data_IF_796944882594
#
_entry.id   IF_796944882594
#
_cell.length_a   1.000
_cell.length_b   1.000
_cell.length_c   1.000
_cell.angle_alpha   90.00
_cell.angle_beta   90.00
_cell.angle_gamma   90.00
#
_symmetry.space_group_name_H-M   'P 1'
#
loop_
_entity.id
_entity.type
_entity.pdbx_description
1 polymer ?
#
# COMPACT_ATOMS: atom_id res chain seq x y z
N UNK A 1 -53.71 -45.93 -15.60
CA UNK A 1 -52.49 -45.27 -16.12
C UNK A 1 -51.36 -44.75 -15.08
N UNK A 2 -50.55 -45.50 -14.50
CA UNK A 2 -49.42 -45.16 -13.35
C UNK A 2 -48.39 -44.75 -13.53
N UNK A 3 -48.45 -43.50 -12.85
CA UNK A 3 -47.04 -42.77 -13.10
C UNK A 3 -47.12 -41.99 -11.52
N UNK A 4 -46.78 -42.29 -10.25
CA UNK A 4 -45.02 -42.63 -10.46
C UNK A 4 -44.31 -41.33 -9.29
N UNK A 5 -44.84 -42.18 -7.89
CA UNK A 5 -43.89 -41.49 -7.13
C UNK A 5 -42.50 -41.69 -7.50
N UNK A 6 -41.83 -40.63 -7.76
CA UNK A 6 -40.00 -40.44 -7.67
C UNK A 6 -39.87 -40.15 -6.16
N UNK A 7 -39.58 -41.39 -5.80
CA UNK A 7 -38.99 -41.41 -4.86
C UNK A 7 -37.55 -40.50 -4.57
N UNK A 8 -38.20 -39.25 -3.54
CA UNK A 8 -36.66 -38.66 -3.18
C UNK A 8 -36.04 -39.72 -2.23
N UNK A 9 -34.84 -40.62 -2.66
CA UNK A 9 -33.92 -40.97 -2.30
C UNK A 9 -33.48 -40.58 -1.37
N UNK A 10 -33.70 -40.24 0.18
CA UNK A 10 -33.29 -39.88 1.45
C UNK A 10 -32.18 -41.08 1.22
N UNK A 11 -31.24 -40.52 1.13
CA UNK A 11 -29.64 -40.84 1.23
C UNK A 11 -29.47 -40.65 2.14
N UNK A 12 -29.24 -42.03 3.67
CA UNK A 12 -29.21 -41.36 4.86
C UNK A 12 -27.87 -40.34 4.74
N UNK A 13 -27.77 -38.73 5.14
CA UNK A 13 -26.66 -38.07 5.37
C UNK A 13 -25.68 -38.92 6.56
N UNK A 14 -24.81 -39.21 6.05
CA UNK A 14 -23.93 -40.09 6.85
C UNK A 14 -23.46 -38.82 8.24
N UNK A 15 -23.64 -39.51 9.03
CA UNK A 15 -23.57 -38.56 10.39
C UNK A 15 -21.80 -38.55 10.06
N UNK A 16 -21.47 -37.07 9.85
CA UNK A 16 -19.93 -37.02 9.57
C UNK A 16 -19.14 -37.26 11.37
N UNK A 17 -18.37 -37.80 10.63
CA UNK A 17 -17.52 -38.41 11.78
C UNK A 17 -17.04 -37.41 12.90
N UNK A 18 -17.46 -37.71 14.25
CA UNK A 18 -16.92 -36.72 15.03
C UNK A 18 -15.26 -36.09 14.90
N UNK A 19 -15.52 -34.61 15.41
CA UNK A 19 -14.26 -33.93 15.41
C UNK A 19 -13.51 -34.16 16.58
N UNK A 20 -12.30 -34.50 16.22
CA UNK A 20 -11.42 -35.71 17.42
C UNK A 20 -10.23 -34.77 17.64
N UNK A 21 -10.31 -33.71 16.61
CA UNK A 21 -8.57 -33.34 16.65
C UNK A 21 -8.61 -32.13 15.96
N UNK A 22 -7.68 -31.09 16.16
CA UNK A 22 -7.80 -30.15 15.68
C UNK A 22 -7.28 -29.61 13.65
N UNK A 23 -7.26 -30.83 13.06
CA UNK A 23 -6.91 -30.82 11.75
C UNK A 23 -8.40 -31.53 11.23
N UNK A 24 -9.12 -32.08 12.40
CA UNK A 24 -10.74 -32.63 11.81
C UNK A 24 -11.46 -31.12 11.60
N UNK A 25 -11.12 -30.59 13.09
CA UNK A 25 -11.88 -29.06 12.99
C UNK A 25 -11.21 -28.11 12.25
N UNK A 26 -10.69 -28.21 12.03
CA UNK A 26 -10.18 -27.20 10.53
C UNK A 26 -10.54 -27.65 9.46
N UNK A 27 -10.45 -28.88 8.95
CA UNK A 27 -11.41 -29.04 8.25
C UNK A 27 -12.92 -28.72 7.85
N UNK A 28 -13.48 -29.49 9.19
CA UNK A 28 -14.86 -28.57 9.27
C UNK A 28 -15.22 -27.38 8.91
N UNK A 29 -14.20 -26.85 9.73
CA UNK A 29 -14.19 -24.68 10.07
C UNK A 29 -13.96 -24.39 8.24
N UNK A 30 -13.53 -25.07 7.65
CA UNK A 30 -12.93 -24.55 6.24
C UNK A 30 -14.11 -25.07 5.27
N UNK A 31 -14.67 -26.08 5.60
CA UNK A 31 -15.61 -26.49 4.82
C UNK A 31 -16.82 -25.65 5.04
N UNK A 32 -17.41 -25.37 6.27
CA UNK A 32 -18.02 -24.46 6.64
C UNK A 32 -18.32 -22.85 6.27
N UNK A 33 -16.99 -22.63 6.29
CA UNK A 33 -16.38 -20.96 6.41
C UNK A 33 -16.49 -20.87 5.05
N UNK A 34 -15.90 -21.50 3.82
CA UNK A 34 -16.06 -21.57 2.73
C UNK A 34 -16.83 -21.45 2.07
N UNK A 35 -18.24 -22.43 2.29
CA UNK A 35 -19.76 -21.89 2.31
C UNK A 35 -20.02 -20.86 2.62
N UNK A 36 -19.45 -20.44 3.83
CA UNK A 36 -20.53 -19.20 4.36
C UNK A 36 -20.07 -17.98 3.15
N UNK A 37 -18.16 -18.10 3.21
CA UNK A 37 -17.65 -17.13 2.13
C UNK A 37 -18.04 -17.09 0.63
N UNK A 38 -18.62 -18.19 0.28
CA UNK A 38 -19.25 -18.16 -1.23
C UNK A 38 -20.54 -17.30 -0.84
N UNK A 39 -21.18 -17.24 0.28
CA UNK A 39 -22.84 -16.82 0.29
C UNK A 39 -22.76 -15.19 0.15
N UNK A 40 -21.57 -14.86 1.09
CA UNK A 40 -21.46 -13.48 1.42
C UNK A 40 -20.78 -12.77 0.31
N UNK A 41 -20.04 -13.23 -0.70
CA UNK A 41 -18.98 -12.72 -1.67
C UNK A 41 -19.05 -13.40 -3.01
N UNK A 42 -20.15 -14.18 -3.29
CA UNK A 42 -20.41 -14.27 -4.54
C UNK A 42 -19.31 -15.23 -5.19
N UNK A 43 -18.41 -15.41 -4.75
CA UNK A 43 -17.37 -16.37 -5.51
C UNK A 43 -16.35 -17.76 -4.37
N UNK A 44 -15.95 -18.48 -5.06
CA UNK A 44 -15.01 -19.49 -4.25
C UNK A 44 -14.15 -19.02 -3.25
N UNK A 45 -14.32 -18.90 -1.99
CA UNK A 45 -12.87 -19.18 -1.23
C UNK A 45 -11.28 -19.80 -2.35
N UNK A 46 -10.88 -19.61 -2.29
CA UNK A 46 -9.06 -19.28 -2.92
C UNK A 46 -9.28 -19.56 -4.77
N UNK A 47 -10.60 -18.41 -4.99
CA UNK A 47 -11.03 -18.24 -6.11
C UNK A 47 -10.34 -17.47 -6.57
N UNK A 48 -9.63 -16.86 -7.52
CA UNK A 48 -9.55 -15.15 -7.99
C UNK A 48 -10.98 -14.28 -7.96
N UNK A 49 -11.07 -12.97 -6.82
CA UNK A 49 -12.12 -12.55 -7.30
C UNK A 49 -12.55 -12.10 -8.26
N UNK A 50 -13.50 -11.50 -8.67
CA UNK A 50 -14.27 -10.93 -10.18
C UNK A 50 -14.12 -10.04 -10.69
N UNK A 51 -13.37 -9.17 -9.71
CA UNK A 51 -12.63 -7.82 -9.65
C UNK A 51 -11.30 -7.61 -9.97
N UNK A 52 -10.72 -8.73 -10.05
CA UNK A 52 -8.91 -8.74 -9.84
C UNK A 52 -8.67 -10.00 -11.15
N UNK A 53 -9.20 -9.56 -12.07
CA UNK A 53 -9.02 -9.84 -13.09
C UNK A 53 -7.44 -10.02 -14.01
N UNK A 54 -6.34 -9.28 -13.39
CA UNK A 54 -5.30 -9.22 -14.33
C UNK A 54 -4.66 -10.05 -13.29
N UNK A 55 -3.87 -11.36 -13.93
CA UNK A 55 -2.94 -12.06 -13.33
C UNK A 55 -1.88 -11.86 -12.47
N UNK A 56 -1.61 -10.96 -12.77
CA UNK A 56 -0.37 -9.92 -12.35
C UNK A 56 -0.65 -9.40 -10.91
N UNK A 57 -2.03 -9.16 -10.71
CA UNK A 57 -2.49 -8.34 -9.22
C UNK A 57 -2.26 -9.39 -8.03
N UNK A 58 -1.24 -9.19 -7.56
CA UNK A 58 -1.69 -9.56 -5.88
C UNK A 58 -2.79 -10.57 -5.74
N UNK A 59 -2.33 -11.81 -5.05
CA UNK A 59 -3.66 -12.17 -4.93
C UNK A 59 -3.01 -13.71 -3.57
N UNK A 60 -3.86 -14.13 -2.76
CA UNK A 60 -3.87 -15.02 -1.60
C UNK A 60 -4.85 -14.92 -0.66
N UNK A 61 -4.81 -16.86 -0.39
CA UNK A 61 -5.55 -17.16 0.31
C UNK A 61 -5.21 -17.98 1.38
N UNK A 62 -5.46 -17.50 2.57
CA UNK A 62 -5.18 -18.29 3.99
C UNK A 62 -5.99 -18.67 5.07
N UNK A 63 -6.21 -19.83 5.77
CA UNK A 63 -6.98 -19.66 6.99
C UNK A 63 -5.96 -20.06 8.46
N UNK A 64 -6.33 -19.77 9.36
CA UNK A 64 -5.68 -19.94 10.81
C UNK A 64 -6.95 -19.84 11.74
N UNK A 65 -6.72 -20.93 12.39
CA UNK A 65 -7.45 -21.29 14.20
C UNK A 65 -6.64 -20.86 14.85
N UNK A 66 -7.09 -20.43 15.64
CA UNK A 66 -6.44 -19.80 17.23
C UNK A 66 -7.33 -20.44 18.57
N UNK A 67 -7.02 -20.33 19.64
CA UNK A 67 -7.43 -20.53 21.03
C UNK A 67 -7.01 -19.36 21.25
N UNK A 68 -7.83 -18.80 22.83
CA UNK A 68 -8.45 -18.03 23.73
C UNK A 68 -8.79 -18.07 25.12
N UNK A 69 -8.19 -18.19 26.27
CA UNK A 69 -8.63 -18.11 27.24
C UNK A 69 -9.18 -16.92 28.17
N UNK A 70 -10.06 -17.17 29.10
CA UNK A 70 -10.01 -16.18 30.49
C UNK A 70 -10.35 -14.89 29.86
N UNK A 71 -10.66 -14.42 28.76
CA UNK A 71 -10.68 -13.38 27.73
C UNK A 71 -9.69 -12.83 27.95
N UNK A 72 -8.70 -13.34 27.64
CA UNK A 72 -7.20 -12.81 27.66
C UNK A 72 -6.93 -12.29 25.94
N UNK A 73 -6.53 -11.17 25.99
CA UNK A 73 -6.43 -9.88 24.23
C UNK A 73 -4.89 -9.79 24.15
N UNK A 74 -4.09 -10.05 25.25
CA UNK A 74 -2.42 -9.83 25.26
C UNK A 74 -2.19 -10.31 23.66
N UNK A 75 -2.18 -11.95 23.53
CA UNK A 75 -1.42 -12.76 22.52
C UNK A 75 -2.44 -12.06 20.92
N UNK A 76 -3.32 -11.37 20.95
CA UNK A 76 -3.86 -11.23 19.84
C UNK A 76 -3.43 -10.58 18.91
N UNK A 77 -2.69 -9.37 19.44
CA UNK A 77 -1.75 -8.85 17.86
C UNK A 77 -0.31 -9.95 17.52
N UNK A 78 0.42 -10.68 18.39
CA UNK A 78 1.08 -11.44 18.13
C UNK A 78 0.60 -12.23 17.10
N UNK A 79 -0.35 -13.07 17.51
CA UNK A 79 -1.07 -14.43 16.67
C UNK A 79 -1.57 -13.18 15.16
N UNK A 80 -1.90 -11.95 15.31
CA UNK A 80 -2.51 -12.34 13.61
C UNK A 80 -1.11 -11.80 13.35
N UNK A 81 -0.03 -10.84 14.10
CA UNK A 81 0.76 -10.78 13.03
C UNK A 81 2.09 -11.97 12.52
N UNK A 82 2.27 -12.89 13.47
CA UNK A 82 3.01 -14.23 13.22
C UNK A 82 2.00 -15.48 12.51
N UNK A 83 0.39 -15.49 12.53
CA UNK A 83 0.02 -16.78 12.33
C UNK A 83 -0.61 -16.09 10.93
N UNK A 84 -1.23 -14.77 10.73
CA UNK A 84 -2.11 -14.28 9.44
C UNK A 84 -1.14 -13.50 8.50
N UNK A 85 -0.69 -12.43 9.04
CA UNK A 85 0.02 -11.42 8.13
C UNK A 85 1.33 -11.52 7.74
N UNK A 86 1.95 -11.82 8.25
CA UNK A 86 3.31 -12.53 8.13
C UNK A 86 2.71 -13.61 6.51
N UNK A 87 1.48 -14.95 6.82
CA UNK A 87 1.53 -15.57 5.91
C UNK A 87 0.91 -14.79 4.11
N UNK A 88 0.94 -13.52 4.37
CA UNK A 88 0.62 -12.62 3.01
C UNK A 88 1.82 -11.56 2.71
N UNK A 89 2.55 -11.76 1.73
CA UNK A 89 3.30 -10.26 1.27
C UNK A 89 2.57 -8.97 0.96
N UNK A 90 1.83 -8.56 1.99
CA UNK A 90 1.12 -7.24 1.98
C UNK A 90 2.16 -6.37 2.36
N UNK A 91 1.95 -4.82 1.72
CA UNK A 91 2.83 -3.84 2.09
C UNK A 91 2.70 -3.20 3.88
N UNK A 92 3.74 -2.91 4.40
CA UNK A 92 3.43 -2.51 5.77
C UNK A 92 2.19 -1.34 5.84
N UNK A 93 2.10 -0.74 5.15
CA UNK A 93 1.26 0.24 5.56
C UNK A 93 -0.19 -0.72 5.51
N UNK A 94 -0.92 -1.68 4.14
CA UNK A 94 -1.52 -2.68 4.53
C UNK A 94 -1.44 -3.81 5.91
N UNK A 95 -0.51 -3.72 6.36
CA UNK A 95 -0.33 -4.63 7.28
C UNK A 95 -0.52 -4.03 9.02
N UNK A 96 -0.33 -3.24 9.02
CA UNK A 96 -0.32 -2.03 10.44
C UNK A 96 -2.07 -1.48 10.08
N UNK A 97 -2.66 -1.35 8.83
CA UNK A 97 -4.38 -1.06 9.17
C UNK A 97 -5.07 -2.30 9.41
N UNK A 98 -4.79 -3.83 8.56
CA UNK A 98 -5.73 -4.87 8.59
C UNK A 98 -4.90 -5.42 10.41
N UNK A 99 -3.49 -5.09 11.00
CA UNK A 99 -3.39 -5.71 12.23
C UNK A 99 -4.81 -5.04 13.16
N UNK A 100 -4.99 -3.77 12.96
CA UNK A 100 -5.96 -2.92 13.60
C UNK A 100 -7.03 -3.44 13.44
N UNK A 101 -7.91 -3.37 12.58
CA UNK A 101 -9.05 -4.15 12.21
C UNK A 101 -9.29 -5.20 12.29
N UNK A 102 -8.08 -6.11 11.98
CA UNK A 102 -8.42 -7.70 12.98
C UNK A 102 -8.66 -7.81 14.06
N UNK A 103 -7.49 -7.29 14.48
CA UNK A 103 -7.20 -7.10 16.18
C UNK A 103 -8.49 -6.69 17.08
N UNK A 104 -9.18 -5.80 16.07
CA UNK A 104 -10.93 -5.14 17.08
C UNK A 104 -11.81 -6.24 16.86
N UNK A 105 -11.74 -6.51 15.83
CA UNK A 105 -12.70 -8.03 15.26
C UNK A 105 -12.28 -9.17 16.71
N UNK A 106 -11.48 -9.36 16.38
CA UNK A 106 -10.87 -10.20 17.48
C UNK A 106 -11.47 -10.64 19.11
N UNK A 107 -10.38 -9.48 19.43
CA UNK A 107 -10.95 -8.47 20.53
C UNK A 107 -12.48 -8.91 21.26
N UNK A 108 -12.82 -8.18 20.38
CA UNK A 108 -14.80 -7.94 20.20
C UNK A 108 -15.38 -9.58 20.87
N UNK A 109 -14.58 -10.40 19.57
CA UNK A 109 -14.98 -11.88 19.97
C UNK A 109 -14.83 -12.46 21.59
N UNK A 110 -13.64 -12.71 21.60
CA UNK A 110 -13.22 -13.03 22.86
C UNK A 110 -13.25 -12.32 23.97
N UNK A 111 -14.37 -10.99 24.35
CA UNK A 111 -14.51 -10.31 25.22
C UNK A 111 -16.16 -10.54 25.34
N UNK A 112 -16.70 -11.11 24.02
CA UNK A 112 -18.00 -11.34 24.07
C UNK A 112 -18.47 -12.01 25.03
N UNK A 113 -19.90 -11.65 25.08
CA UNK A 113 -20.70 -12.13 26.06
C UNK A 113 -21.48 -13.44 25.73
N UNK A 114 -22.14 -13.45 24.38
CA UNK A 114 -22.63 -14.31 23.58
C UNK A 114 -22.52 -15.70 23.82
N UNK A 115 -22.37 -16.96 24.23
CA UNK A 115 -22.06 -18.39 24.66
C UNK A 115 -22.57 -19.33 24.05
N UNK A 116 -21.83 -20.43 23.49
CA UNK A 116 -22.72 -21.56 23.70
C UNK A 116 -23.04 -22.22 22.19
N UNK A 117 -22.92 -21.40 20.97
CA UNK A 117 -23.36 -21.17 19.74
C UNK A 117 -22.12 -21.63 18.14
N UNK A 118 -21.73 -21.50 17.66
CA UNK A 118 -20.82 -21.24 16.49
C UNK A 118 -21.42 -20.15 15.79
N UNK A 119 -20.84 -19.17 15.70
CA UNK A 119 -21.26 -18.02 15.13
C UNK A 119 -19.99 -16.97 13.81
N UNK A 120 -20.48 -16.55 13.27
CA UNK A 120 -19.24 -15.94 12.12
C UNK A 120 -19.61 -14.48 11.85
N UNK A 121 -18.47 -13.74 11.35
CA UNK A 121 -18.73 -12.10 11.17
C UNK A 121 -17.67 -12.58 9.96
N UNK A 122 -18.81 -11.79 9.18
CA UNK A 122 -17.84 -11.13 7.69
C UNK A 122 -17.09 -9.70 7.70
N UNK A 123 -15.54 -9.99 7.16
CA UNK A 123 -14.55 -9.36 7.36
C UNK A 123 -14.97 -8.79 6.24
N UNK A 124 -14.81 -7.41 5.81
CA UNK A 124 -15.09 -7.26 4.12
C UNK A 124 -14.57 -5.50 4.41
N UNK A 125 -13.14 -5.36 3.89
CA UNK A 125 -12.26 -3.97 4.36
C UNK A 125 -11.34 -4.06 2.95
N UNK A 126 -11.24 -2.71 2.53
CA UNK A 126 -10.70 -2.25 1.77
C UNK A 126 -9.44 -1.30 2.13
N UNK A 127 -8.32 -1.07 2.08
CA UNK A 127 -6.97 -0.37 2.50
C UNK A 127 -6.76 -0.09 1.29
N UNK A 128 -7.07 1.27 1.21
CA UNK A 128 -6.54 2.29 0.07
C UNK A 128 -6.12 3.82 0.92
N UNK A 129 -4.96 3.64 0.01
CA UNK A 129 -4.46 5.14 0.66
C UNK A 129 -4.90 6.49 0.02
N UNK A 130 -5.09 7.32 -0.01
CA UNK A 130 -5.52 8.79 -0.55
C UNK A 130 -4.83 8.84 -1.73
N UNK A 131 -5.10 9.74 -2.61
CA UNK A 131 -4.22 10.21 -3.38
C UNK A 131 -3.58 8.95 -4.43
N UNK A 132 -3.20 7.78 -4.45
CA UNK A 132 -2.25 7.25 -4.68
C UNK A 132 -2.23 6.62 -6.40
N UNK A 133 -1.28 6.38 -6.97
CA UNK A 133 -1.01 5.37 -8.28
C UNK A 133 -1.01 3.88 -7.82
N UNK A 134 -0.92 3.23 -6.74
CA UNK A 134 -0.87 1.83 -6.10
C UNK A 134 -2.24 1.32 -5.93
N UNK A 135 -2.71 0.43 -5.95
CA UNK A 135 -4.07 -0.67 -6.28
C UNK A 135 -4.36 -0.80 -4.92
N UNK A 136 -5.50 -0.46 -4.21
CA UNK A 136 -6.03 -1.41 -3.16
C UNK A 136 -5.80 -2.12 -2.70
N UNK A 137 -5.55 -2.61 -1.85
CA UNK A 137 -5.87 -4.06 -1.18
C UNK A 137 -7.03 -4.05 -0.44
N UNK A 138 -8.17 -5.25 -1.09
CA UNK A 138 -8.92 -6.05 -0.62
C UNK A 138 -8.91 -6.88 0.26
N UNK A 139 -9.43 -6.95 1.61
CA UNK A 139 -9.57 -8.19 2.24
C UNK A 139 -11.12 -8.47 2.38
N UNK A 140 -11.34 -9.66 2.04
CA UNK A 140 -12.56 -10.51 2.02
C UNK A 140 -12.17 -11.92 2.92
N UNK A 141 -12.97 -12.11 3.77
CA UNK A 141 -12.67 -13.23 4.38
C UNK A 141 -14.00 -13.30 5.61
N UNK A 142 -14.22 -14.43 6.26
CA UNK A 142 -15.01 -15.29 7.40
C UNK A 142 -14.19 -14.84 8.26
N UNK A 143 -14.40 -14.55 9.40
CA UNK A 143 -14.40 -15.17 11.02
C UNK A 143 -15.12 -16.13 11.84
N UNK A 144 -15.21 -17.41 11.86
CA UNK A 144 -16.13 -18.08 12.40
C UNK A 144 -15.63 -18.85 13.93
N UNK A 145 -16.46 -18.53 15.10
CA UNK A 145 -15.65 -18.51 16.31
C UNK A 145 -16.91 -18.84 17.00
N UNK A 146 -16.73 -19.54 18.50
CA UNK A 146 -17.15 -20.55 19.06
C UNK A 146 -16.67 -19.78 20.67
N UNK A 147 -17.46 -18.93 21.39
CA UNK A 147 -17.07 -19.02 22.55
C UNK A 147 -18.08 -19.87 23.99
N UNK A 148 -17.27 -19.97 24.97
CA UNK A 148 -17.76 -20.59 26.08
C UNK A 148 -17.51 -20.52 27.41
N UNK A 149 -18.21 -21.15 28.24
CA UNK A 149 -17.90 -20.46 29.72
C UNK A 149 -17.93 -22.13 30.65
N UNK A 150 -16.71 -22.41 31.16
CA UNK A 150 -16.70 -23.63 31.60
C UNK A 150 -16.27 -23.32 33.22
N UNK A 151 -16.92 -23.82 34.13
CA UNK A 151 -16.87 -23.99 35.44
C UNK A 151 -16.07 -24.84 36.09
N UNK A 152 -14.88 -25.06 36.91
CA UNK A 152 -14.15 -25.67 36.63
C UNK A 152 -14.68 -26.45 38.30
N UNK A 153 -14.22 -27.54 38.27
CA UNK A 153 -14.26 -28.01 40.33
C UNK A 153 -14.07 -27.23 41.25
N UNK A 154 -13.06 -26.59 40.76
CA UNK A 154 -12.90 -25.38 41.83
C UNK A 154 -13.28 -24.31 42.07
N UNK A 155 -14.47 -24.46 41.43
CA UNK A 155 -15.43 -22.88 40.85
C UNK A 155 -14.81 -22.29 40.40
N UNK A 156 -14.07 -22.01 39.89
CA UNK A 156 -13.16 -21.09 39.05
C UNK A 156 -14.39 -21.36 37.58
N UNK A 157 -14.11 -19.70 36.89
CA UNK A 157 -14.62 -19.84 35.75
C UNK A 157 -13.94 -19.38 34.66
N UNK A 158 -13.96 -20.00 33.94
CA UNK A 158 -12.79 -20.35 32.56
C UNK A 158 -13.41 -19.98 31.28
N UNK A 159 -13.45 -19.01 30.62
CA UNK A 159 -14.16 -18.35 29.41
C UNK A 159 -13.06 -18.99 27.90
N UNK A 160 -13.54 -19.16 27.05
CA UNK A 160 -12.98 -19.90 25.94
C UNK A 160 -13.41 -19.56 24.73
N UNK A 161 -12.49 -19.10 23.98
CA UNK A 161 -12.65 -18.30 22.66
C UNK A 161 -11.95 -19.36 21.32
N UNK A 162 -13.06 -20.45 20.60
CA UNK A 162 -12.17 -21.25 19.25
C UNK A 162 -12.23 -19.52 18.15
N UNK A 163 -11.20 -19.13 17.44
CA UNK A 163 -11.46 -17.75 16.63
C UNK A 163 -10.30 -18.86 14.99
N UNK A 164 -11.44 -18.96 14.52
CA UNK A 164 -11.05 -19.47 12.64
C UNK A 164 -11.44 -18.44 11.39
N UNK A 165 -10.49 -18.06 11.55
CA UNK A 165 -10.13 -16.96 10.15
C UNK A 165 -10.06 -17.95 8.76
N UNK A 166 -11.03 -17.22 7.86
CA UNK A 166 -10.53 -17.96 6.49
C UNK A 166 -10.63 -16.70 5.47
N UNK A 167 -9.97 -16.03 4.41
CA UNK A 167 -9.81 -14.86 3.98
C UNK A 167 -9.44 -15.28 3.23
N UNK A 168 -8.95 -13.80 2.00
CA UNK A 168 -8.33 -13.31 1.06
C UNK A 168 -7.95 -11.94 1.00
N UNK A 169 -6.80 -11.80 0.55
CA UNK A 169 -6.45 -10.94 0.49
C UNK A 169 -5.84 -10.88 -1.17
N UNK A 170 -6.05 -9.51 -1.86
CA UNK A 170 -5.69 -9.44 -3.13
C UNK A 170 -6.09 -7.36 -3.60
N UNK A 171 -5.65 -7.37 -4.86
CA UNK A 171 -5.53 -6.07 -5.40
C UNK A 171 -6.34 -6.02 -6.20
N UNK A 172 -7.04 -4.56 -6.25
CA UNK A 172 -8.02 -3.89 -7.01
C UNK A 172 -7.85 -2.94 -8.34
N UNK A 173 -7.62 -2.97 -9.27
CA UNK A 173 -7.22 -1.85 -10.35
C UNK A 173 -7.53 -0.76 -9.52
N UNK A 174 -6.76 0.74 -9.62
CA UNK A 174 -7.14 1.76 -9.27
C UNK A 174 -7.52 2.46 -10.69
N UNK A 175 -8.34 2.53 -11.10
CA UNK A 175 -8.54 3.30 -12.48
C UNK A 175 -8.82 4.74 -12.24
N UNK A 176 -8.67 5.54 -11.23
CA UNK A 176 -8.31 6.85 -10.83
C UNK A 176 -6.61 7.10 -11.35
N UNK A 177 -6.01 6.26 -10.84
CA UNK A 177 -4.24 6.33 -10.86
C UNK A 177 -4.48 6.08 -12.63
N UNK A 178 -4.80 4.81 -13.37
CA UNK A 178 -4.70 5.08 -14.47
C UNK A 178 -5.04 6.12 -15.25
N UNK A 179 -6.00 6.48 -14.95
CA UNK A 179 -6.52 7.70 -15.92
C UNK A 179 -5.65 8.61 -15.53
N UNK A 180 -5.74 9.26 -14.51
CA UNK A 180 -4.20 10.14 -14.16
C UNK A 180 -2.96 10.11 -14.93
N UNK A 181 -2.54 8.45 -15.14
CA UNK A 181 -1.11 7.77 -15.59
C UNK A 181 -1.20 7.99 -16.94
N UNK A 182 -2.36 7.60 -17.60
CA UNK A 182 -2.52 8.15 -19.35
C UNK A 182 -2.57 9.48 -19.82
N UNK A 183 -3.29 10.35 -18.97
CA UNK A 183 -3.54 11.60 -19.16
C UNK A 183 -1.66 12.36 -19.03
N UNK A 184 -1.23 12.14 -17.92
CA UNK A 184 0.15 12.58 -17.56
C UNK A 184 0.91 12.20 -18.96
N UNK A 185 1.05 10.71 -19.36
CA UNK A 185 1.37 10.26 -20.27
C UNK A 185 1.08 11.27 -21.68
N UNK A 186 -0.08 11.47 -21.97
CA UNK A 186 -0.72 11.98 -23.20
C UNK A 186 0.07 13.32 -23.23
N UNK A 187 0.25 14.09 -21.88
CA UNK A 187 0.83 15.52 -22.08
C UNK A 187 2.09 15.15 -22.40
N UNK A 188 2.59 14.48 -21.86
CA UNK A 188 4.58 14.25 -22.30
C UNK A 188 4.44 14.18 -23.66
N UNK A 189 3.81 13.31 -24.39
CA UNK A 189 4.01 13.01 -25.57
C UNK A 189 3.23 14.23 -26.73
N UNK A 190 2.35 15.08 -26.26
CA UNK A 190 1.95 16.25 -26.82
C UNK A 190 3.38 17.21 -26.53
N UNK A 191 4.06 17.55 -25.42
CA UNK A 191 4.87 18.23 -25.98
C UNK A 191 6.40 18.00 -26.64
N UNK A 192 6.65 16.52 -26.21
CA UNK A 192 7.49 16.08 -27.24
C UNK A 192 6.92 16.28 -28.93
N UNK A 193 5.98 15.62 -29.08
CA UNK A 193 5.81 16.22 -30.09
C UNK A 193 5.62 17.90 -30.88
N UNK A 194 5.59 18.87 -30.12
CA UNK A 194 5.18 20.22 -30.31
C UNK A 194 6.86 20.78 -30.13
N UNK A 195 7.54 19.98 -29.38
CA UNK A 195 8.84 20.92 -29.50
C UNK A 195 10.18 20.49 -30.98
N UNK A 196 9.28 19.49 -31.46
CA UNK A 196 9.88 18.62 -32.53
C UNK A 196 9.18 19.38 -33.90
N UNK A 197 7.63 19.91 -33.89
CA UNK A 197 7.32 20.51 -34.87
C UNK A 197 6.63 21.77 -34.45
N UNK A 198 7.13 23.14 -34.52
CA UNK A 198 7.16 24.70 -33.79
C UNK A 198 6.39 25.01 -34.64
N UNK A 199 6.00 24.42 -36.27
CA UNK A 199 4.86 25.15 -36.90
C UNK A 199 4.01 24.90 -36.92
N UNK A 200 3.34 24.44 -35.89
CA UNK A 200 2.26 24.20 -36.13
C UNK A 200 1.18 25.32 -35.37
N UNK A 201 0.29 25.54 -36.41
CA UNK A 201 -1.36 27.09 -36.05
C UNK A 201 -1.50 26.44 -34.57
N UNK A 202 -1.50 25.16 -34.18
CA UNK A 202 -2.39 25.30 -32.92
C UNK A 202 -2.30 25.73 -31.64
N UNK A 203 -2.85 27.24 -31.34
CA UNK A 203 -2.56 27.91 -30.08
C UNK A 203 -2.65 27.33 -28.96
N UNK A 204 -2.77 26.10 -28.77
CA UNK A 204 -3.10 25.50 -27.85
C UNK A 204 -1.59 24.60 -27.50
N UNK A 205 -0.91 25.25 -27.31
CA UNK A 205 0.06 24.19 -26.73
C UNK A 205 -0.08 23.89 -25.56
N UNK A 206 0.45 22.49 -25.21
CA UNK A 206 0.36 22.26 -23.92
C UNK A 206 1.55 22.68 -23.06
N UNK A 207 1.13 23.98 -22.53
CA UNK A 207 2.14 24.83 -21.53
C UNK A 207 2.90 23.61 -20.66
N UNK A 208 4.49 23.72 -20.88
CA UNK A 208 5.36 23.43 -19.86
C UNK A 208 5.15 23.99 -18.46
N UNK A 209 4.76 24.73 -17.91
CA UNK A 209 4.31 25.72 -17.05
C UNK A 209 3.31 24.47 -16.55
N UNK A 210 1.88 23.97 -17.62
CA UNK A 210 1.22 23.35 -16.89
C UNK A 210 1.39 22.05 -16.65
N UNK A 211 2.19 21.64 -17.20
CA UNK A 211 3.07 19.90 -16.74
C UNK A 211 3.65 20.53 -15.61
N UNK A 212 4.25 20.96 -15.47
CA UNK A 212 5.14 21.42 -13.71
C UNK A 212 4.27 21.31 -12.92
N UNK A 213 3.06 22.19 -12.91
CA UNK A 213 1.97 22.95 -12.35
C UNK A 213 1.38 21.09 -11.98
N UNK A 214 1.05 20.46 -12.68
CA UNK A 214 0.37 19.08 -12.53
C UNK A 214 1.35 18.05 -11.92
N UNK A 215 2.48 18.00 -12.18
CA UNK A 215 3.49 17.79 -11.80
C UNK A 215 3.77 17.67 -10.32
N UNK A 216 3.85 19.03 -10.20
CA UNK A 216 3.52 19.77 -8.54
C UNK A 216 2.83 19.15 -7.63
N UNK A 217 1.37 19.03 -8.45
CA UNK A 217 0.53 19.14 -7.64
C UNK A 217 0.52 17.44 -7.44
N UNK A 218 0.38 16.63 -8.28
CA UNK A 218 0.59 15.19 -8.14
C UNK A 218 1.72 14.82 -7.22
N UNK A 219 2.99 15.40 -7.46
CA UNK A 219 3.79 14.97 -6.49
C UNK A 219 3.51 15.27 -4.82
N UNK A 220 2.88 16.68 -4.63
CA UNK A 220 2.47 17.16 -3.00
C UNK A 220 1.20 15.99 -3.03
N UNK A 221 0.43 15.58 -3.27
CA UNK A 221 -0.80 14.72 -3.48
C UNK A 221 -0.05 13.79 -2.63
N UNK A 222 0.63 13.10 -3.86
CA UNK A 222 1.78 11.70 -3.01
C UNK A 222 2.92 11.86 -1.79
N UNK A 223 3.03 13.05 -1.92
CA UNK A 223 3.72 13.51 -0.92
C UNK A 223 3.44 13.25 0.44
N UNK A 224 1.90 14.07 0.58
CA UNK A 224 1.31 14.17 1.46
C UNK A 224 0.56 12.52 2.41
N UNK A 225 -0.08 11.89 1.30
CA UNK A 225 -0.04 10.45 1.36
C UNK A 225 0.79 9.27 1.59
N UNK A 226 2.21 9.72 2.00
CA UNK A 226 3.45 8.58 1.82
C UNK A 226 3.63 9.31 3.54
N UNK A 227 4.07 10.50 3.33
CA UNK A 227 4.71 11.23 4.64
C UNK A 227 3.40 12.12 6.02
N UNK A 228 1.70 11.81 5.43
CA UNK A 228 1.01 12.07 6.41
C UNK A 228 0.87 13.86 6.91
N UNK A 229 1.98 14.67 6.13
CA UNK A 229 1.70 16.22 6.60
C UNK A 229 1.76 17.03 4.68
N UNK A 230 1.44 18.35 5.08
CA UNK A 230 1.32 18.84 4.04
C UNK A 230 2.43 19.55 3.76
N UNK A 231 2.93 19.65 2.73
CA UNK A 231 4.87 19.99 2.23
C UNK A 231 5.07 21.80 2.39
N UNK A 232 3.99 22.58 2.02
CA UNK A 232 3.79 23.89 2.32
C UNK A 232 2.89 24.36 3.39
N UNK A 233 2.19 23.84 4.74
CA UNK A 233 1.44 24.42 5.43
C UNK A 233 2.00 23.74 6.26
N UNK A 234 2.10 25.22 7.21
CA UNK A 234 2.92 25.23 8.89
C UNK A 234 1.96 24.45 10.05
N UNK A 235 0.75 24.95 9.07
CA UNK A 235 -0.45 23.80 9.72
C UNK A 235 -0.21 22.12 10.09
N UNK A 236 0.74 21.82 9.64
CA UNK A 236 1.10 20.69 9.74
C UNK A 236 2.47 20.16 9.51
N UNK A 237 3.32 18.93 10.71
CA UNK A 237 4.34 19.14 10.59
C UNK A 237 4.78 17.63 10.67
N UNK A 238 5.80 16.95 10.16
CA UNK A 238 6.31 15.76 10.62
C UNK A 238 6.00 15.22 11.88
N UNK A 239 5.74 14.38 12.26
CA UNK A 239 5.54 13.76 13.81
C UNK A 239 7.32 13.97 14.84
N UNK A 240 7.99 13.65 14.20
CA UNK A 240 9.28 13.30 14.62
C UNK A 240 10.17 14.72 14.89
N UNK A 241 9.62 15.70 13.73
CA UNK A 241 10.01 17.40 13.95
C UNK A 241 10.89 17.45 15.57
N UNK A 242 11.70 17.77 15.59
CA UNK A 242 11.84 18.90 16.75
C UNK A 242 11.30 20.16 16.65
N UNK A 243 10.54 20.29 17.99
CA UNK A 243 9.89 21.52 17.78
C UNK A 243 10.33 22.96 17.44
N UNK A 244 10.24 24.23 16.87
CA UNK A 244 10.44 25.61 16.80
C UNK A 244 11.80 25.60 15.85
N UNK A 245 12.52 24.32 15.27
CA UNK A 245 13.73 24.09 14.59
C UNK A 245 13.50 24.02 13.14
N UNK A 246 14.15 25.06 12.13
CA UNK A 246 14.00 24.86 10.65
C UNK A 246 13.02 23.89 10.48
N UNK A 247 12.49 23.95 8.65
CA UNK A 247 11.24 23.14 8.28
C UNK A 247 12.43 23.78 6.85
N UNK A 248 13.13 22.68 5.82
CA UNK A 248 13.05 23.11 4.81
C UNK A 248 12.27 22.52 3.75
N UNK A 249 11.24 23.12 2.70
CA UNK A 249 10.30 22.84 1.87
C UNK A 249 10.74 23.17 0.55
N UNK A 250 10.56 21.87 -0.41
CA UNK A 250 11.43 22.20 -1.44
C UNK A 250 10.34 21.20 -2.37
N UNK A 251 9.68 21.93 -3.49
CA UNK A 251 9.27 21.97 -4.81
C UNK A 251 10.32 21.86 -6.18
N UNK A 252 10.66 21.34 -6.81
CA UNK A 252 11.98 21.20 -7.60
C UNK A 252 11.11 20.06 -9.21
N UNK A 253 10.83 20.82 -10.10
CA UNK A 253 11.29 20.01 -11.60
C UNK A 253 12.55 20.08 -12.07
N UNK A 254 13.28 19.17 -12.50
CA UNK A 254 14.22 18.78 -13.61
C UNK A 254 13.62 18.33 -15.05
N UNK A 255 14.34 18.67 -15.98
CA UNK A 255 14.26 18.51 -17.00
C UNK A 255 16.11 17.83 -18.12
N UNK A 256 15.49 16.51 -18.37
CA UNK A 256 16.99 15.77 -18.74
C UNK A 256 16.84 15.43 -20.29
N UNK A 257 17.25 15.84 -21.65
CA UNK A 257 17.66 15.04 -22.50
C UNK A 257 18.45 14.77 -22.70
N UNK A 258 19.31 14.13 -21.83
CA UNK A 258 20.25 13.05 -21.30
C UNK A 258 20.47 13.12 -19.79
N UNK A 259 20.92 11.86 -19.07
CA UNK A 259 21.02 11.53 -18.05
C UNK A 259 22.65 12.12 -17.95
N UNK A 260 23.32 12.97 -18.44
CA UNK A 260 24.49 13.28 -18.08
C UNK A 260 24.94 13.50 -16.37
N UNK A 261 26.24 13.34 -15.88
CA UNK A 261 26.05 14.00 -14.49
C UNK A 261 26.32 14.91 -14.09
N UNK A 262 26.57 16.13 -14.86
CA UNK A 262 26.85 17.35 -14.93
C UNK A 262 25.25 18.34 -14.95
N UNK A 263 24.09 17.65 -15.88
CA UNK A 263 23.16 18.42 -15.52
C UNK A 263 22.41 17.87 -13.88
N UNK A 264 22.66 16.41 -14.02
CA UNK A 264 21.86 15.84 -12.46
C UNK A 264 22.76 16.60 -11.00
N UNK A 265 23.93 16.85 -11.42
CA UNK A 265 24.09 17.67 -10.43
C UNK A 265 23.52 19.07 -10.14
N UNK A 266 23.93 19.77 -11.12
CA UNK A 266 23.02 21.28 -11.24
C UNK A 266 21.79 21.37 -10.95
N UNK A 267 20.81 20.30 -11.05
CA UNK A 267 19.54 20.18 -10.65
C UNK A 267 19.57 20.55 -9.11
N UNK A 268 20.40 18.97 -9.00
CA UNK A 268 20.23 18.68 -7.41
C UNK A 268 20.81 19.85 -6.04
N UNK A 269 21.46 20.57 -7.13
CA UNK A 269 22.22 21.91 -6.60
C UNK A 269 21.19 23.17 -6.65
N UNK A 270 19.86 22.93 -7.18
CA UNK A 270 18.95 23.53 -7.19
C UNK A 270 18.06 23.56 -5.91
N UNK A 271 18.01 22.06 -5.48
CA UNK A 271 16.93 21.60 -4.76
C UNK A 271 17.68 22.02 -3.12
N UNK A 272 19.39 21.90 -3.53
CA UNK A 272 20.08 22.22 -2.18
C UNK A 272 20.42 23.46 -1.93
N UNK A 273 19.66 24.10 -2.47
CA UNK A 273 19.89 25.76 -2.28
C UNK A 273 19.92 25.84 -0.64
N UNK A 274 21.60 26.54 -0.57
CA UNK A 274 21.84 26.66 1.00
C UNK A 274 21.07 28.01 2.09
N UNK A 275 20.45 28.66 1.78
CA UNK A 275 20.38 29.51 2.20
C UNK A 275 19.16 29.86 2.88
N UNK A 276 18.28 29.02 3.27
CA UNK A 276 17.07 29.18 4.22
C UNK A 276 17.52 27.72 5.35
N UNK A 277 18.32 26.71 5.00
CA UNK A 277 18.62 25.30 5.98
C UNK A 277 19.75 25.58 6.65
N UNK A 278 20.78 26.16 7.23
CA UNK A 278 21.77 26.07 7.47
C UNK A 278 22.78 24.62 7.56
N UNK A 279 21.99 23.46 8.23
CA UNK A 279 22.10 21.98 8.55
C UNK A 279 22.57 21.33 7.04
N UNK A 280 22.14 21.76 5.88
CA UNK A 280 22.44 21.22 4.52
C UNK A 280 24.16 20.87 4.18
N UNK A 281 24.50 22.38 4.61
CA UNK A 281 25.61 22.29 4.20
C UNK A 281 27.15 21.59 5.07
N UNK A 282 26.60 21.13 5.98
CA UNK A 282 27.45 20.72 7.16
C UNK A 282 27.39 19.18 7.05
N UNK A 283 26.34 18.48 6.43
CA UNK A 283 26.48 17.10 6.35
C UNK A 283 26.41 16.75 4.74
N UNK A 284 27.92 15.82 5.18
CA UNK A 284 28.34 15.01 3.65
C UNK A 284 27.65 14.11 3.26
N UNK A 285 27.68 14.09 2.29
CA UNK A 285 26.57 13.24 1.60
C UNK A 285 25.24 13.31 0.89
N UNK A 286 24.64 14.31 1.43
CA UNK A 286 23.47 14.56 1.44
C UNK A 286 23.19 14.37 -0.45
N UNK A 287 24.14 15.41 -0.78
CA UNK A 287 24.29 15.73 -2.48
C UNK A 287 24.19 14.21 -2.97
N UNK A 288 25.33 14.10 -2.64
CA UNK A 288 25.96 12.72 -3.56
C UNK A 288 24.68 11.46 -3.25
N UNK A 289 23.88 11.38 -2.23
CA UNK A 289 22.82 10.31 -2.10
C UNK A 289 21.51 10.80 -3.11
N UNK A 290 21.40 11.97 -3.18
CA UNK A 290 19.90 12.69 -4.21
C UNK A 290 20.89 12.37 -5.39
N UNK A 291 21.98 12.87 -5.92
CA UNK A 291 22.05 12.56 -6.86
C UNK A 291 22.10 11.30 -7.34
N UNK A 292 23.19 10.13 -6.85
CA UNK A 292 22.34 8.41 -6.94
C UNK A 292 21.68 8.19 -7.15
N UNK A 293 20.31 8.54 -6.18
CA UNK A 293 18.89 7.87 -6.07
C UNK A 293 18.21 8.55 -7.30
N UNK A 294 18.80 9.95 -8.07
CA UNK A 294 18.13 9.86 -9.23
C UNK A 294 18.88 10.00 -10.54
N UNK A 295 19.95 9.13 -10.38
CA UNK A 295 20.11 8.36 -11.25
C UNK A 295 19.85 7.23 -11.65
N UNK A 296 19.63 6.73 -10.07
CA UNK A 296 18.95 5.52 -10.41
C UNK A 296 17.67 5.17 -10.83
N UNK A 297 16.45 6.07 -10.50
CA UNK A 297 15.26 6.70 -11.27
C UNK A 297 15.19 6.68 -12.19
N UNK A 298 15.98 7.37 -12.83
CA UNK A 298 16.22 7.49 -14.18
C UNK A 298 17.01 6.35 -15.23
N UNK A 299 17.72 5.12 -14.61
CA UNK A 299 18.77 4.82 -15.52
C UNK A 299 17.94 3.27 -15.12
N UNK A 300 17.13 3.07 -14.12
CA UNK A 300 16.54 1.70 -13.53
C UNK A 300 15.42 1.39 -14.64
N UNK A 301 15.22 1.91 -15.31
CA UNK A 301 13.79 1.44 -16.13
C UNK A 301 13.97 1.62 -17.82
N UNK A 302 15.48 0.90 -17.88
CA UNK A 302 15.83 0.49 -19.63
C UNK A 302 14.55 -0.67 -20.31
N UNK A 303 13.71 -0.52 -19.90
CA UNK A 303 12.87 -1.36 -20.70
C UNK A 303 12.18 -0.45 -22.40
N UNK A 304 12.65 -0.95 -23.19
CA UNK A 304 12.89 -0.62 -24.43
C UNK A 304 11.57 0.56 -24.81
N UNK A 305 11.57 1.53 -25.35
CA UNK A 305 10.52 2.21 -26.00
C UNK A 305 8.98 2.52 -25.81
N UNK A 306 9.04 2.25 -24.19
CA UNK A 306 7.51 3.04 -23.66
C UNK A 306 8.00 3.96 -22.69
N UNK A 307 7.36 5.35 -23.09
CA UNK A 307 7.26 6.49 -21.74
C UNK A 307 7.13 5.44 -20.31
N UNK A 308 7.57 5.76 -19.48
CA UNK A 308 7.67 4.73 -18.07
C UNK A 308 7.22 6.01 -17.18
N UNK A 309 5.99 5.92 -16.35
CA UNK A 309 6.12 6.93 -15.38
C UNK A 309 5.93 5.96 -13.89
N UNK A 310 7.00 7.01 -13.33
CA UNK A 310 7.10 6.42 -11.21
C UNK A 310 7.01 7.27 -10.44
N UNK A 311 5.99 6.62 -9.11
CA UNK A 311 6.29 7.95 -7.75
C UNK A 311 7.38 7.04 -7.10
N UNK A 312 8.68 7.31 -6.68
CA UNK A 312 9.47 6.54 -5.45
C UNK A 312 9.59 7.64 -4.32
N UNK A 313 9.22 7.17 -3.26
CA UNK A 313 9.55 7.55 -2.44
C UNK A 313 11.22 8.07 -2.51
N UNK A 314 11.66 8.77 -1.14
CA UNK A 314 13.00 9.20 -0.80
C UNK A 314 13.09 9.25 0.68
N UNK A 315 13.52 8.02 1.52
CA UNK A 315 13.89 8.66 2.61
C UNK A 315 15.30 8.55 3.22
N UNK A 316 15.73 9.67 4.25
CA UNK A 316 16.99 9.16 4.49
C UNK A 316 17.55 9.92 5.85
N UNK A 317 18.01 9.73 6.56
CA UNK A 317 19.03 9.90 8.00
C UNK A 317 20.42 10.35 7.73
N UNK A 318 20.33 11.79 8.46
CA UNK A 318 22.01 11.74 8.47
C UNK A 318 22.00 12.57 9.82
N UNK A 319 23.61 12.37 10.46
CA UNK A 319 23.76 12.89 11.74
C UNK A 319 24.10 14.13 10.94
N UNK A 320 24.37 15.07 12.34
CA UNK A 320 24.40 16.42 12.34
C UNK A 320 25.17 17.13 12.83
N UNK A 321 24.77 16.94 14.47
CA UNK A 321 25.47 17.33 15.97
C UNK A 321 25.89 16.98 16.60
N UNK A 322 25.64 15.36 16.51
CA UNK A 322 25.79 13.72 17.46
C UNK A 322 24.59 13.81 18.51
N UNK A 323 23.79 14.82 18.49
CA UNK A 323 22.58 14.25 19.48
C UNK A 323 21.04 14.87 18.31
N UNK A 324 21.24 15.93 17.23
CA UNK A 324 20.31 15.60 16.08
C UNK A 324 20.90 15.11 14.72
N UNK A 325 19.77 14.66 13.96
CA UNK A 325 19.86 14.08 12.56
C UNK A 325 18.75 15.08 11.87
N UNK A 326 19.65 15.05 10.79
CA UNK A 326 18.43 15.55 9.70
C UNK A 326 18.04 14.55 8.72
N UNK A 327 16.69 14.72 9.26
CA UNK A 327 15.64 13.46 7.88
C UNK A 327 15.27 13.95 6.79
N UNK A 328 15.16 13.53 5.59
CA UNK A 328 14.83 14.11 4.49
C UNK A 328 13.43 12.67 4.65
N UNK A 329 12.15 13.44 3.72
CA UNK A 329 11.03 13.09 3.71
C UNK A 329 10.94 13.56 2.31
N UNK A 330 10.96 12.61 1.04
CA UNK A 330 10.34 13.25 -0.49
C UNK A 330 10.16 12.64 -1.20
N UNK A 331 9.24 12.73 -2.29
CA UNK A 331 8.56 11.96 -3.47
C UNK A 331 9.18 12.64 -4.38
N UNK A 332 9.87 11.76 -5.29
CA UNK A 332 10.09 11.93 -7.13
C UNK A 332 8.90 11.10 -7.70
N UNK A 333 8.87 12.16 -8.23
CA UNK A 333 7.31 11.54 -9.78
C UNK A 333 8.45 11.87 -11.16
N UNK A 334 8.62 10.66 -11.73
CA UNK A 334 9.10 11.00 -13.22
C UNK A 334 8.56 10.76 -14.48
N UNK A 335 8.57 10.97 -15.49
CA UNK A 335 7.83 10.68 -16.51
C UNK A 335 9.07 10.61 -17.65
N UNK A 336 9.96 9.40 -18.14
CA UNK A 336 10.66 8.76 -19.42
C UNK A 336 10.15 9.31 -20.38
N UNK A 337 10.68 9.54 -21.31
CA UNK A 337 9.81 10.06 -22.66
C UNK A 337 10.91 9.65 -23.89
N UNK A 338 10.74 8.60 -24.85
CA UNK A 338 11.81 8.35 -26.12
C UNK A 338 11.51 8.52 -27.12
N UNK A 339 12.50 8.85 -28.28
CA UNK A 339 11.71 9.84 -29.24
C UNK A 339 12.58 9.60 -30.81
N UNK A 340 12.19 8.29 -31.07
CA UNK A 340 12.77 7.79 -32.22
C UNK A 340 12.50 8.77 -34.06
N UNK A 341 13.61 9.59 -34.28
CA UNK A 341 13.30 9.82 -35.53
C UNK A 341 14.74 9.46 -36.75
N UNK A 342 14.33 8.75 -37.49
CA UNK A 342 15.32 8.03 -38.56
C UNK A 342 15.83 7.05 -37.57
N UNK A 343 17.79 7.00 -37.61
CA UNK A 343 18.42 6.22 -36.75
C UNK A 343 18.36 6.97 -35.31
N UNK A 344 18.08 8.49 -35.02
CA UNK A 344 18.40 9.18 -33.94
C UNK A 344 17.54 9.07 -32.86
N UNK A 345 17.60 8.20 -31.80
CA UNK A 345 16.87 8.50 -29.97
C UNK A 345 16.95 9.40 -29.12
N UNK A 346 16.25 10.19 -29.16
CA UNK A 346 16.68 11.21 -27.99
C UNK A 346 15.60 10.50 -26.77
N UNK A 347 16.01 11.05 -25.58
CA UNK A 347 15.70 10.90 -24.45
C UNK A 347 15.34 11.55 -23.68
N UNK A 348 14.54 12.01 -23.17
CA UNK A 348 13.88 13.29 -22.23
C UNK A 348 12.75 13.06 -21.32
N UNK A 349 13.64 13.32 -20.34
CA UNK A 349 13.27 12.93 -18.92
C UNK A 349 13.06 14.12 -17.87
N UNK A 350 11.31 14.33 -17.33
CA UNK A 350 10.83 15.27 -16.07
C UNK A 350 10.53 14.29 -15.24
N UNK A 351 11.17 15.52 -14.18
CA UNK A 351 11.42 14.83 -12.74
C UNK A 351 11.07 15.44 -11.92
N UNK A 352 10.26 15.69 -10.48
CA UNK A 352 9.31 16.54 -10.05
C UNK A 352 10.02 16.07 -8.75
N UNK A 353 10.93 16.35 -7.89
CA UNK A 353 11.00 16.48 -6.49
C UNK A 353 10.02 16.95 -5.52
N UNK A 354 9.37 16.74 -4.76
CA UNK A 354 8.66 17.59 -3.57
C UNK A 354 9.32 16.59 -2.58
N UNK A 355 10.22 17.35 -1.50
CA UNK A 355 10.71 16.52 -0.48
C UNK A 355 10.62 17.89 0.77
N UNK A 356 10.82 17.31 2.04
CA UNK A 356 11.53 18.34 3.03
C UNK A 356 12.61 17.62 3.99
N UNK A 357 13.25 18.78 4.65
CA UNK A 357 14.67 18.22 4.70
C UNK A 357 13.91 19.21 7.04
N UNK A 358 14.34 18.13 7.59
CA UNK A 358 13.78 19.13 9.23
C UNK A 358 15.31 17.87 10.69
N UNK A 359 14.98 18.92 11.00
CA UNK A 359 16.09 18.19 12.58
C UNK A 359 14.99 17.07 13.09
N UNK A 360 15.60 16.01 13.62
CA UNK A 360 14.97 15.28 14.40
C UNK A 360 15.88 14.90 15.23
N UNK A 361 15.31 14.54 16.57
CA UNK A 361 15.96 13.58 17.89
C UNK A 361 15.97 12.45 17.77
N UNK A 362 15.05 11.81 17.16
CA UNK A 362 15.13 10.22 16.61
C UNK A 362 16.14 9.58 15.82
N UNK A 363 17.08 8.27 16.41
CA UNK A 363 18.03 8.23 15.42
C UNK A 363 17.71 6.79 14.94
N UNK A 364 16.25 6.85 14.60
CA UNK A 364 15.96 5.55 13.81
C UNK A 364 15.13 5.99 13.22
#
# INVERSE_FOLDING_TARGET
>A
MKLGQEAFSKVPEANPPPVTDEASLRTALTTYGAKEFRNQFSFDYQQRPPESQDPSMFFKSFNSLSYFEDMDTTDVDPYLTTSILSMVPLPDWVQVNALKDMGNDYRQIIVGQEKGNWRNVKVDRTYSRPGESLNPVVCKGMIVYYTDTRVTDQQITVSIAWVFFLGVYYEVLNHAALVRIDLLKNLCDNLVNVMKNPDTSVSTLPDKTRLTILLGRYARDEFYNNFGYELMDQATSPINRVPETPLYTIEQTGEFESWDDQKIQDWVDTILTPSDFPPLEQISGIRQDLIDSTKYKLQGQNDAGLNTWNVNDYSKTYGYDGETTIKVAGTFVHCNGTLTTGEDTVKISFVQFSGVFFNSEDPW
#
